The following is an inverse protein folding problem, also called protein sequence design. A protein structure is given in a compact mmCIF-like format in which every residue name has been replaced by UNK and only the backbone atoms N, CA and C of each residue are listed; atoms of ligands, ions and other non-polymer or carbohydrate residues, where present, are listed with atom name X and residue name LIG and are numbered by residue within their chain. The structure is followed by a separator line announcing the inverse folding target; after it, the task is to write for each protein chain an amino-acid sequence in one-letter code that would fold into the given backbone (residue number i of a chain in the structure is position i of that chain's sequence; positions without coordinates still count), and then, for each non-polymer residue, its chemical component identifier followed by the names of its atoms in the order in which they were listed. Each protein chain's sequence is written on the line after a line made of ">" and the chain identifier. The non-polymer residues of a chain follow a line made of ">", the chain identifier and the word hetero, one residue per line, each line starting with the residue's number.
data_IF_481441404161
#
_entry.id   IF_481441404161
#
_cell.length_a   1.000
_cell.length_b   1.000
_cell.length_c   1.000
_cell.angle_alpha   90.00
_cell.angle_beta   90.00
_cell.angle_gamma   90.00
#
_symmetry.space_group_name_H-M   'P 1'
#
loop_
_entity.id
_entity.type
_entity.pdbx_description
1 polymer ?
#
# COMPACT_ATOMS: atom_id res chain seq x y z
N UNK A 1 3.49 -11.00 -10.12
CA UNK A 1 4.51 -10.54 -10.64
C UNK A 1 4.28 -9.74 -8.78
N UNK A 2 5.42 -9.82 -9.32
CA UNK A 2 6.02 -8.68 -7.31
C UNK A 2 5.74 -7.67 -7.48
N UNK A 3 5.44 -6.58 -6.49
CA UNK A 3 5.32 -5.21 -6.79
C UNK A 3 6.16 -4.73 -5.17
N UNK A 4 7.02 -3.96 -5.10
CA UNK A 4 7.59 -3.73 -3.74
C UNK A 4 6.77 -2.17 -3.77
N UNK A 5 5.93 -1.64 -2.77
CA UNK A 5 5.42 -0.23 -2.56
C UNK A 5 6.17 0.55 -1.84
N UNK A 6 6.62 1.36 -1.46
CA UNK A 6 7.02 2.32 -0.31
C UNK A 6 6.25 3.54 -0.33
N UNK A 7 5.79 3.85 0.59
CA UNK A 7 4.80 5.18 0.19
C UNK A 7 5.44 6.16 1.12
N UNK A 8 5.40 7.08 1.05
CA UNK A 8 6.28 8.13 1.49
C UNK A 8 4.92 9.12 1.84
N UNK A 9 4.91 9.34 3.66
CA UNK A 9 3.98 9.83 4.06
C UNK A 9 3.91 10.68 5.27
N UNK A 10 3.74 11.92 6.22
CA UNK A 10 4.25 12.67 6.67
C UNK A 10 2.76 11.82 8.09
N UNK A 11 3.43 11.26 8.71
CA UNK A 11 2.48 10.27 9.86
C UNK A 11 2.66 11.10 11.62
N UNK A 12 2.86 12.83 11.27
CA UNK A 12 2.99 13.19 12.53
C UNK A 12 1.71 13.91 12.61
N UNK A 13 0.82 14.19 11.59
CA UNK A 13 -0.35 14.46 11.90
C UNK A 13 -1.64 12.94 11.75
N UNK A 14 -2.83 13.54 12.27
CA UNK A 14 -3.68 12.07 12.04
C UNK A 14 -3.99 11.84 10.73
N UNK A 15 -4.02 13.62 9.78
CA UNK A 15 -4.78 12.90 8.30
C UNK A 15 -3.82 12.23 7.90
N UNK A 16 -2.23 12.09 8.16
CA UNK A 16 -1.48 11.09 7.09
C UNK A 16 -0.85 9.81 7.63
N UNK A 17 -1.15 9.90 9.03
CA UNK A 17 -2.09 8.43 9.89
C UNK A 17 -2.86 7.59 9.09
N UNK A 18 -4.14 8.66 9.07
CA UNK A 18 -5.05 8.19 8.16
C UNK A 18 -5.21 7.49 7.02
N UNK A 19 -4.31 8.44 6.20
CA UNK A 19 -4.31 8.32 4.95
C UNK A 19 -3.50 6.48 4.87
N UNK A 20 -2.33 6.92 5.78
CA UNK A 20 -1.38 5.34 5.64
C UNK A 20 -2.36 4.36 5.99
N UNK A 21 -3.30 4.04 6.62
CA UNK A 21 -3.96 3.14 7.07
C UNK A 21 -5.41 2.91 5.79
N UNK A 22 -5.31 3.54 5.16
CA UNK A 22 -6.15 3.08 3.68
C UNK A 22 -5.29 2.77 2.89
N UNK A 23 -4.10 2.63 2.79
CA UNK A 23 -3.10 2.68 1.54
C UNK A 23 -2.73 1.08 2.53
N UNK A 24 -2.36 1.24 3.69
CA UNK A 24 -1.99 -0.43 4.22
C UNK A 24 -3.08 -1.08 4.34
N UNK A 25 -4.59 -0.98 4.09
CA UNK A 25 -5.56 -1.96 4.04
C UNK A 25 -5.89 -2.50 2.78
N UNK A 26 -5.43 -1.48 1.50
CA UNK A 26 -5.27 -1.75 0.31
C UNK A 26 -3.98 -2.74 -0.14
N UNK A 27 -2.69 -2.82 0.18
CA UNK A 27 -1.71 -3.32 -0.22
C UNK A 27 -1.88 -4.80 0.21
N UNK A 28 -2.58 -4.89 1.54
CA UNK A 28 -2.40 -6.52 2.84
C UNK A 28 -3.44 -6.69 1.66
N UNK A 29 -4.82 -6.74 1.02
CA UNK A 29 -5.20 -7.80 0.37
C UNK A 29 -4.26 -8.14 -0.53
N UNK A 30 -3.53 -8.10 -1.04
CA UNK A 30 -2.79 -8.92 -2.28
C UNK A 30 -1.55 -9.41 -1.61
N UNK A 31 -1.22 -8.70 -0.40
CA UNK A 31 0.34 -8.74 0.81
C UNK A 31 0.79 -8.76 1.78
N UNK A 32 2.07 -8.26 1.39
CA UNK A 32 2.64 -8.36 3.16
C UNK A 32 3.19 -6.74 3.45
N UNK A 33 2.88 -5.96 4.60
CA UNK A 33 3.46 -5.03 5.20
C UNK A 33 4.68 -5.73 6.00
N UNK A 34 5.95 -4.97 5.26
CA UNK A 34 7.48 -5.45 5.42
C UNK A 34 7.95 -4.29 6.33
N UNK A 35 7.31 -3.13 6.64
CA UNK A 35 7.86 -2.38 7.43
C UNK A 35 6.71 -1.00 7.65
N UNK A 36 6.43 -0.25 8.33
CA UNK A 36 5.71 0.67 8.73
C UNK A 36 5.28 1.51 7.33
N UNK A 37 5.72 1.73 5.88
CA UNK A 37 5.04 1.97 5.13
C UNK A 37 5.70 1.54 3.79
N UNK A 38 6.35 0.29 3.95
CA UNK A 38 6.49 -0.53 2.86
C UNK A 38 6.20 -1.82 2.72
N UNK A 39 5.39 -2.22 1.71
CA UNK A 39 5.03 -3.44 1.27
C UNK A 39 5.33 -4.23 0.26
N UNK A 40 5.26 -5.50 0.05
CA UNK A 40 5.16 -6.74 -0.66
C UNK A 40 4.16 -7.27 -1.02
N UNK A 41 3.44 -7.25 -2.18
CA UNK A 41 2.39 -7.45 -3.00
C UNK A 41 2.67 -8.55 -4.19
N UNK A 42 1.90 -9.27 -4.36
CA UNK A 42 1.65 -9.81 -5.16
C UNK A 42 0.74 -10.30 -6.09
N UNK A 43 0.75 -9.69 -7.28
CA UNK A 43 -0.30 -8.98 -8.17
C UNK A 43 -0.35 -9.65 -9.80
N UNK A 44 -1.64 -9.92 -9.88
CA UNK A 44 -1.24 -9.95 -11.73
C UNK A 44 -1.56 -8.40 -12.14
N UNK A 45 -1.72 -8.48 -13.65
CA UNK A 45 -1.64 -7.28 -14.39
C UNK A 45 -3.62 -6.30 -14.26
N UNK A 46 -4.21 -7.31 -14.05
CA UNK A 46 -5.01 -6.59 -13.62
C UNK A 46 -5.37 -5.87 -12.59
N UNK A 47 -4.92 -7.09 -11.44
CA UNK A 47 -5.24 -6.94 -10.08
C UNK A 47 -4.44 -5.66 -9.82
N UNK A 48 -2.65 -4.68 -10.50
CA UNK A 48 -2.16 -4.11 -10.24
C UNK A 48 -2.95 -2.68 -10.69
N UNK A 49 -3.41 -2.86 -11.81
CA UNK A 49 -4.42 -1.47 -12.37
C UNK A 49 -5.34 -1.65 -11.21
N UNK A 50 -6.02 -2.21 -10.65
CA UNK A 50 -6.90 -2.01 -9.33
C UNK A 50 -6.51 -1.69 -8.19
N UNK A 51 -5.65 -2.23 -7.95
CA UNK A 51 -4.71 -1.61 -6.98
C UNK A 51 -4.18 -0.29 -7.01
N UNK A 52 -3.68 0.30 -8.15
CA UNK A 52 -3.19 1.57 -8.53
C UNK A 52 -4.53 2.84 -8.05
N UNK A 53 -5.50 2.36 -9.08
CA UNK A 53 -6.49 3.27 -8.97
C UNK A 53 -6.60 3.55 -7.07
N UNK A 54 -6.55 2.35 -6.13
CA UNK A 54 -7.38 2.50 -5.04
C UNK A 54 -6.12 3.47 -3.80
N UNK A 55 -4.60 3.18 -4.33
CA UNK A 55 -3.67 3.64 -3.53
C UNK A 55 -4.07 5.84 -3.52
#
# INVERSE_FOLDING_TARGET
>A
MFILIAYDVATSDKAGARRLRRVARACQDYGQRVQNSVFECHVDAHQWTLLRDRL
#
